data_IF_765582425419
#
_entry.id   IF_765582425419
#
_cell.length_a   1.000
_cell.length_b   1.000
_cell.length_c   1.000
_cell.angle_alpha   90.00
_cell.angle_beta   90.00
_cell.angle_gamma   90.00
#
_symmetry.space_group_name_H-M   'P 1'
#
loop_
_entity.id
_entity.type
_entity.pdbx_description
1 polymer ?
#
# COMPACT_ATOMS: atom_id res chain seq x y z
N UNK A 1 16.44 -3.04 0.70
CA UNK A 1 16.79 -2.07 1.49
C UNK A 1 15.87 -2.26 2.53
N UNK A 2 16.35 -2.97 3.61
CA UNK A 2 15.56 -3.35 5.07
C UNK A 2 15.25 -1.52 5.57
N UNK A 3 13.96 -0.74 5.36
CA UNK A 3 13.70 0.27 5.66
C UNK A 3 13.16 0.01 7.28
N UNK A 4 13.70 0.35 7.92
CA UNK A 4 13.81 -0.08 9.51
C UNK A 4 12.66 1.06 10.00
N UNK A 5 11.22 0.93 10.05
CA UNK A 5 10.43 1.99 10.37
C UNK A 5 10.64 2.18 11.84
N UNK A 6 11.73 3.37 12.50
CA UNK A 6 11.42 3.30 13.99
C UNK A 6 10.79 4.63 14.14
N UNK A 7 9.43 3.72 15.00
CA UNK A 7 8.24 4.38 15.48
C UNK A 7 8.63 5.51 16.55
N UNK A 8 9.10 6.62 16.05
CA UNK A 8 8.63 8.01 17.31
C UNK A 8 7.71 7.68 18.44
N UNK A 9 8.02 6.63 19.88
CA UNK A 9 6.89 6.97 20.58
C UNK A 9 8.03 8.21 21.81
N UNK A 10 6.83 9.08 21.12
CA UNK A 10 7.00 10.66 21.99
C UNK A 10 6.30 10.33 23.40
N UNK A 11 7.07 10.74 24.42
CA UNK A 11 7.03 10.84 25.73
C UNK A 11 5.67 11.48 26.34
N UNK A 12 4.87 10.98 26.48
CA UNK A 12 4.00 11.19 27.13
C UNK A 12 3.58 10.07 27.95
N UNK A 13 3.05 10.46 29.47
CA UNK A 13 2.05 9.64 30.39
C UNK A 13 3.17 8.18 31.36
N UNK A 14 3.78 9.56 32.06
CA UNK A 14 4.23 9.25 33.18
C UNK A 14 2.92 10.01 34.60
N UNK A 15 2.02 10.13 34.37
CA UNK A 15 0.96 11.32 35.23
C UNK A 15 0.74 10.71 36.21
N UNK A 16 1.67 10.73 37.37
CA UNK A 16 1.09 10.37 39.00
C UNK A 16 -0.18 10.71 39.32
N UNK A 17 -0.89 10.05 39.32
CA UNK A 17 -2.51 10.45 39.18
C UNK A 17 -2.83 10.45 40.68
N UNK A 18 -2.39 11.60 41.41
CA UNK A 18 -2.96 11.42 42.90
C UNK A 18 -4.15 11.72 42.72
N UNK A 19 -4.77 10.88 43.35
CA UNK A 19 -6.27 10.78 43.48
C UNK A 19 -6.63 11.84 44.22
N UNK A 20 -7.07 13.22 43.88
CA UNK A 20 -8.24 13.93 44.71
C UNK A 20 -9.99 13.26 44.32
N UNK A 21 -10.28 12.51 45.33
CA UNK A 21 -11.60 12.12 45.28
C UNK A 21 -12.68 13.02 45.44
N UNK A 22 -12.92 13.43 43.61
CA UNK A 22 -14.29 14.24 43.19
C UNK A 22 -15.69 13.18 43.41
N UNK A 23 -16.90 13.91 44.18
CA UNK A 23 -18.15 13.24 43.88
C UNK A 23 -18.05 12.19 43.03
N UNK A 24 -18.48 11.04 42.87
CA UNK A 24 -18.78 10.55 41.44
C UNK A 24 -20.19 10.53 41.60
N UNK A 25 -20.47 10.57 40.40
CA UNK A 25 -22.51 10.47 40.18
C UNK A 25 -21.88 8.69 39.47
N UNK A 26 -23.46 8.29 40.01
CA UNK A 26 -23.80 6.81 40.30
C UNK A 26 -24.51 6.50 38.65
N UNK A 27 -23.79 5.65 38.23
CA UNK A 27 -24.31 4.62 37.36
C UNK A 27 -24.16 2.87 37.79
N UNK A 28 -25.47 2.70 37.76
CA UNK A 28 -25.69 1.55 38.64
C UNK A 28 -25.38 0.38 36.96
N UNK A 29 -24.52 -0.40 37.72
CA UNK A 29 -24.34 -1.97 37.00
C UNK A 29 -23.47 -2.70 37.95
N UNK A 30 -23.79 -4.10 37.85
CA UNK A 30 -23.44 -4.98 38.68
C UNK A 30 -21.67 -5.10 38.69
N UNK A 31 -21.21 -4.20 39.39
CA UNK A 31 -19.74 -4.99 39.68
C UNK A 31 -19.63 -6.05 40.92
N UNK A 32 -19.52 -7.31 40.47
CA UNK A 32 -19.21 -8.39 41.12
C UNK A 32 -18.27 -7.78 42.22
N UNK A 33 -18.69 -7.67 43.85
CA UNK A 33 -18.13 -7.58 44.84
C UNK A 33 -16.91 -8.39 45.15
N UNK A 34 -15.04 -7.97 44.21
CA UNK A 34 -14.13 -8.48 44.87
C UNK A 34 -14.24 -8.08 46.25
N UNK A 35 -13.87 -9.07 47.10
CA UNK A 35 -13.35 -8.51 48.65
C UNK A 35 -12.08 -7.74 48.46
N UNK A 36 -11.48 -7.01 49.13
CA UNK A 36 -11.07 -5.26 48.41
C UNK A 36 -10.07 -5.80 50.03
N UNK A 37 -8.39 -6.42 49.21
CA UNK A 37 -7.91 -6.69 50.08
C UNK A 37 -7.05 -5.91 51.17
N UNK A 38 -7.24 -5.61 52.75
CA UNK A 38 -7.26 -4.84 53.76
C UNK A 38 -5.44 -4.68 53.46
N UNK A 39 -5.50 -2.97 53.19
CA UNK A 39 -4.08 -2.90 53.36
C UNK A 39 -3.50 -2.43 54.76
N UNK A 40 -2.39 -2.22 55.06
CA UNK A 40 -2.01 -1.36 56.47
C UNK A 40 -2.14 -0.17 56.06
N UNK A 41 -1.94 1.38 57.02
CA UNK A 41 -1.86 2.24 56.95
C UNK A 41 -0.28 2.98 56.72
N UNK A 42 -0.07 3.86 55.75
CA UNK A 42 1.15 4.28 55.89
C UNK A 42 1.96 4.74 57.22
N UNK A 43 3.02 4.66 57.63
CA UNK A 43 3.25 5.95 58.51
C UNK A 43 3.49 7.17 58.61
N UNK A 44 3.38 8.16 59.15
CA UNK A 44 3.75 9.66 58.77
C UNK A 44 5.34 10.34 58.52
N UNK A 45 6.06 9.60 59.34
CA UNK A 45 7.56 9.49 58.91
C UNK A 45 8.22 8.98 57.56
N UNK A 46 7.22 7.91 57.31
CA UNK A 46 7.92 7.22 55.92
C UNK A 46 7.29 7.85 54.72
N UNK A 47 5.93 7.83 54.69
CA UNK A 47 5.24 9.45 54.29
C UNK A 47 6.81 10.10 53.57
N UNK A 48 6.18 11.13 54.95
CA UNK A 48 7.34 12.62 54.64
C UNK A 48 8.73 12.11 54.37
N UNK A 49 9.91 10.78 54.12
CA UNK A 49 10.31 10.92 53.50
C UNK A 49 10.51 10.29 52.19
N UNK A 50 9.83 9.20 51.56
CA UNK A 50 9.14 9.21 50.28
C UNK A 50 9.26 10.21 49.68
N UNK A 51 8.08 11.28 50.22
CA UNK A 51 7.74 12.74 49.56
C UNK A 51 9.20 13.84 49.52
N UNK A 52 10.35 13.49 50.54
CA UNK A 52 11.16 14.15 50.10
C UNK A 52 12.88 13.69 49.11
N UNK A 53 12.29 12.03 49.24
CA UNK A 53 13.01 11.65 47.80
C UNK A 53 12.78 11.89 46.17
N UNK A 54 10.86 11.75 46.05
CA UNK A 54 10.36 12.75 44.94
C UNK A 54 10.56 14.13 44.92
N UNK A 55 10.58 14.85 46.14
CA UNK A 55 11.25 15.99 45.72
C UNK A 55 12.92 15.95 45.30
N UNK A 56 13.63 15.49 45.90
CA UNK A 56 14.95 15.48 45.57
C UNK A 56 14.81 15.03 43.55
N UNK A 57 14.05 13.88 43.78
CA UNK A 57 14.30 13.58 41.93
C UNK A 57 13.54 14.27 41.09
N UNK A 58 12.52 15.31 41.56
CA UNK A 58 11.51 16.47 40.39
C UNK A 58 12.61 17.28 40.54
N UNK A 59 13.87 17.66 41.67
CA UNK A 59 15.17 18.84 41.42
C UNK A 59 16.33 17.83 40.36
N UNK A 60 15.58 16.67 39.82
CA UNK A 60 16.99 16.13 38.84
C UNK A 60 18.13 15.43 39.94
N UNK A 61 18.51 15.56 41.19
CA UNK A 61 18.93 14.69 42.15
C UNK A 61 18.19 13.29 42.11
N UNK A 62 18.63 12.47 41.53
CA UNK A 62 18.21 11.06 41.56
C UNK A 62 18.78 10.38 42.60
N UNK A 63 20.68 10.64 42.66
CA UNK A 63 21.41 10.01 43.49
C UNK A 63 21.23 10.26 44.77
N UNK A 64 20.42 11.75 45.52
CA UNK A 64 20.10 12.24 46.58
C UNK A 64 18.72 11.36 47.00
N UNK A 65 17.59 11.44 46.26
CA UNK A 65 16.64 10.70 46.21
C UNK A 65 16.73 9.21 46.16
N UNK A 66 17.67 8.31 45.17
CA UNK A 66 18.00 7.28 45.81
C UNK A 66 18.68 6.67 47.27
N UNK A 67 19.64 7.65 47.50
CA UNK A 67 20.12 7.56 49.33
C UNK A 67 19.46 7.66 50.17
N UNK A 68 18.13 8.94 50.14
CA UNK A 68 17.12 8.74 51.20
C UNK A 68 16.50 6.96 50.54
N UNK A 69 15.74 7.12 49.93
CA UNK A 69 15.52 5.70 50.04
C UNK A 69 16.08 5.08 50.32
N UNK A 70 17.17 4.36 50.11
CA UNK A 70 18.07 3.40 50.93
C UNK A 70 18.25 3.74 52.23
N UNK A 71 18.36 4.61 52.41
CA UNK A 71 18.46 5.30 54.17
C UNK A 71 17.34 4.70 54.94
N UNK A 72 16.02 4.90 54.45
CA UNK A 72 14.77 4.54 54.88
C UNK A 72 14.71 2.87 54.61
N UNK A 73 15.45 2.20 53.64
CA UNK A 73 14.72 0.37 53.35
C UNK A 73 15.28 0.28 54.60
N UNK A 74 16.77 0.83 54.96
CA UNK A 74 17.65 -0.17 55.72
C UNK A 74 17.45 0.58 57.00
N UNK A 75 16.94 1.62 57.61
CA UNK A 75 17.11 2.11 58.82
C UNK A 75 15.32 1.72 59.33
N UNK A 76 14.45 1.50 59.00
CA UNK A 76 13.13 1.50 59.28
C UNK A 76 12.58 -0.90 58.92
N UNK A 77 11.76 -1.22 59.67
CA UNK A 77 11.17 -2.37 59.37
C UNK A 77 9.57 -1.78 58.95
N UNK A 78 9.78 -1.37 57.32
CA UNK A 78 8.50 -0.94 56.33
C UNK A 78 7.92 -2.19 56.81
N UNK A 79 6.37 -2.57 56.58
CA UNK A 79 5.35 -3.15 56.14
C UNK A 79 5.02 -3.38 54.91
N UNK A 80 4.67 -4.06 54.32
CA UNK A 80 4.30 -4.70 52.96
C UNK A 80 3.82 -3.93 52.56
N UNK A 81 2.75 -3.11 52.50
CA UNK A 81 2.30 -1.37 51.29
C UNK A 81 3.48 -0.50 51.97
N UNK A 82 3.82 0.03 52.70
CA UNK A 82 5.01 0.83 52.96
C UNK A 82 6.41 0.50 52.08
N UNK A 83 6.38 -1.51 52.16
CA UNK A 83 7.29 -1.50 51.15
C UNK A 83 7.12 -1.63 49.66
N UNK A 84 5.92 -1.15 49.19
CA UNK A 84 5.43 -1.74 47.76
C UNK A 84 5.21 -0.24 47.50
N UNK A 85 5.15 1.12 48.36
CA UNK A 85 5.43 2.59 48.49
C UNK A 85 6.96 2.75 47.61
N UNK A 86 7.63 1.97 48.48
CA UNK A 86 9.14 2.48 48.37
C UNK A 86 10.16 2.23 46.92
N UNK A 87 9.32 0.55 46.61
CA UNK A 87 9.80 0.04 45.27
C UNK A 87 9.14 0.98 44.49
N UNK A 88 7.95 1.62 44.18
CA UNK A 88 7.24 2.53 43.59
C UNK A 88 8.26 3.61 43.11
N UNK A 89 8.67 4.57 44.19
CA UNK A 89 9.32 5.05 43.99
C UNK A 89 11.04 5.16 43.84
N UNK A 90 11.89 3.97 43.64
CA UNK A 90 12.91 3.28 43.57
C UNK A 90 12.64 3.11 41.51
N UNK A 91 11.17 2.31 41.39
CA UNK A 91 10.79 2.15 39.34
C UNK A 91 11.28 3.42 39.51
N UNK A 92 9.96 4.59 39.68
CA UNK A 92 10.22 6.38 39.16
C UNK A 92 11.31 6.73 38.89
N UNK A 93 11.80 6.66 40.06
CA UNK A 93 13.41 7.66 39.93
C UNK A 93 14.32 6.88 39.05
N UNK A 94 14.45 5.45 39.03
CA UNK A 94 15.45 5.18 37.99
C UNK A 94 14.73 5.26 36.46
N UNK A 95 13.56 5.00 36.82
CA UNK A 95 12.84 5.27 34.65
C UNK A 95 13.42 6.91 35.00
N UNK A 96 13.23 8.00 35.35
CA UNK A 96 13.07 9.44 35.15
C UNK A 96 14.60 9.53 34.90
N UNK A 97 15.87 8.41 35.61
CA UNK A 97 17.25 8.67 35.64
C UNK A 97 17.66 7.68 34.08
N UNK A 98 16.43 6.96 33.33
CA UNK A 98 16.86 6.72 32.05
C UNK A 98 17.48 4.61 32.66
N UNK A 99 17.18 4.90 33.85
CA UNK A 99 17.93 3.32 34.21
C UNK A 99 17.13 2.52 34.04
N UNK A 100 16.63 1.99 33.18
CA UNK A 100 15.58 0.99 32.78
C UNK A 100 15.30 -0.47 33.27
N UNK A 101 17.00 -0.83 33.41
CA UNK A 101 16.63 -2.30 34.05
C UNK A 101 16.52 -2.30 35.65
N UNK A 102 17.18 -1.02 36.40
CA UNK A 102 17.02 -0.73 38.01
C UNK A 102 15.48 -0.42 37.72
N UNK A 103 14.39 0.22 37.27
CA UNK A 103 13.40 0.40 37.16
C UNK A 103 12.79 -0.53 37.16
N UNK A 104 12.55 -1.67 36.45
CA UNK A 104 12.25 -3.24 36.31
C UNK A 104 12.18 -3.81 37.53
N UNK A 105 13.79 -3.96 37.73
CA UNK A 105 14.41 -4.60 39.11
C UNK A 105 13.10 -3.72 40.50
N UNK A 106 13.17 -2.50 40.28
CA UNK A 106 12.28 -2.18 41.57
C UNK A 106 10.68 -2.44 41.72
N UNK A 107 9.99 -2.56 40.15
CA UNK A 107 8.66 -2.70 40.27
C UNK A 107 8.82 -4.35 40.19
N UNK A 108 9.32 -5.32 39.84
CA UNK A 108 9.24 -6.83 40.16
C UNK A 108 9.26 -6.87 41.35
N UNK A 109 10.17 -5.84 42.26
CA UNK A 109 10.33 -6.09 44.00
C UNK A 109 8.66 -5.89 44.79
N UNK A 110 8.47 -4.30 43.89
CA UNK A 110 7.09 -3.93 43.95
C UNK A 110 5.95 -5.26 44.14
N UNK A 111 6.12 -5.91 43.03
CA UNK A 111 5.24 -7.37 42.49
C UNK A 111 5.44 -8.04 43.72
N UNK A 112 6.40 -8.51 43.89
CA UNK A 112 6.61 -9.88 44.67
C UNK A 112 6.35 -9.27 46.34
N UNK A 113 5.43 -8.39 46.77
CA UNK A 113 4.90 -7.97 48.01
C UNK A 113 4.04 -8.55 48.48
N UNK A 114 3.72 -9.06 49.54
CA UNK A 114 2.65 -9.77 49.89
C UNK A 114 1.53 -8.97 50.48
N UNK A 115 -0.10 -9.56 50.01
CA UNK A 115 -0.79 -8.52 50.57
C UNK A 115 -0.80 -7.37 49.43
N UNK A 116 -0.01 -7.04 48.21
CA UNK A 116 -0.41 -6.25 47.51
C UNK A 116 -2.17 -6.04 47.00
N UNK A 117 -2.18 -4.73 47.02
CA UNK A 117 -3.63 -4.37 46.48
C UNK A 117 -3.94 -4.35 45.15
N UNK A 118 -4.96 -4.91 44.78
CA UNK A 118 -5.29 -5.08 43.20
C UNK A 118 -5.31 -4.30 42.12
N UNK A 119 -5.25 -3.37 42.91
CA UNK A 119 -5.30 -2.10 42.31
C UNK A 119 -3.82 -1.74 41.51
N UNK A 120 -2.99 -1.70 42.44
CA UNK A 120 -0.97 -1.40 42.70
C UNK A 120 -1.00 -2.31 42.02
N UNK A 121 -1.23 -4.24 41.98
CA UNK A 121 -0.74 -5.02 41.26
C UNK A 121 -0.76 -5.23 39.94
N UNK A 122 -2.27 -4.56 39.55
CA UNK A 122 -3.08 -4.65 38.19
C UNK A 122 -1.81 -3.17 37.57
N UNK A 123 -1.69 -2.02 37.97
CA UNK A 123 -1.14 -0.70 37.51
C UNK A 123 0.64 -1.34 37.55
N UNK A 124 1.13 -2.11 38.39
CA UNK A 124 2.80 -2.69 38.54
C UNK A 124 3.02 -3.87 37.14
N UNK A 125 2.12 -4.61 36.54
CA UNK A 125 2.07 -5.27 35.94
C UNK A 125 1.91 -4.84 34.42
N UNK A 126 1.38 -3.96 34.23
CA UNK A 126 1.12 -3.26 32.73
C UNK A 126 2.29 -2.39 32.78
N UNK A 127 2.78 -1.67 33.87
CA UNK A 127 4.51 -0.73 33.94
C UNK A 127 5.23 -2.17 33.80
N UNK A 128 5.40 -2.90 33.99
CA UNK A 128 6.54 -3.93 33.88
C UNK A 128 6.12 -4.50 32.43
N UNK A 129 4.89 -4.82 32.03
CA UNK A 129 4.82 -5.13 30.45
C UNK A 129 5.80 -3.92 29.77
N UNK A 130 5.09 -2.66 29.51
CA UNK A 130 5.43 -1.38 28.78
C UNK A 130 7.27 -1.55 29.07
N UNK A 131 7.75 -1.11 30.03
CA UNK A 131 9.29 -1.73 30.59
C UNK A 131 10.01 -2.93 29.74
N UNK A 132 9.47 -4.06 30.02
CA UNK A 132 10.07 -5.07 29.23
C UNK A 132 9.89 -4.90 28.00
N UNK A 133 8.81 -4.41 27.32
CA UNK A 133 8.55 -4.13 25.71
C UNK A 133 9.48 -3.17 25.67
N UNK A 134 9.59 -2.03 25.46
CA UNK A 134 10.69 -0.84 25.78
C UNK A 134 12.16 -1.61 25.55
N UNK A 135 12.85 -2.10 26.41
CA UNK A 135 14.28 -3.12 26.50
C UNK A 135 14.05 -4.28 25.90
N UNK A 136 13.37 -4.87 24.69
CA UNK A 136 13.81 -5.86 24.16
C UNK A 136 13.13 -6.88 24.51
N UNK A 137 12.62 -7.06 25.82
CA UNK A 137 11.99 -8.60 26.98
C UNK A 137 10.78 -8.76 26.63
N UNK A 138 10.74 -9.12 25.33
CA UNK A 138 9.49 -8.98 24.40
C UNK A 138 8.72 -10.49 25.48
N UNK A 139 9.44 -11.79 25.88
CA UNK A 139 8.64 -12.54 26.47
C UNK A 139 8.02 -12.45 27.61
N UNK A 140 9.47 -11.40 28.47
CA UNK A 140 8.62 -11.14 29.63
C UNK A 140 7.64 -10.16 29.59
N UNK A 141 7.31 -9.38 28.64
CA UNK A 141 6.16 -8.14 28.35
C UNK A 141 4.52 -8.93 27.80
N UNK A 142 4.78 -9.94 27.42
CA UNK A 142 3.76 -11.20 27.55
C UNK A 142 3.37 -11.51 28.23
N UNK A 143 4.46 -12.46 29.20
CA UNK A 143 4.12 -13.00 30.73
C UNK A 143 3.11 -12.31 31.56
N UNK A 144 3.97 -10.15 31.55
CA UNK A 144 3.18 -9.18 32.80
C UNK A 144 1.95 -9.29 31.89
N UNK A 145 1.73 -8.66 30.54
CA UNK A 145 0.31 -9.07 30.14
C UNK A 145 -0.79 -9.86 30.39
N UNK A 146 0.09 -11.19 29.97
CA UNK A 146 -1.49 -12.03 30.33
C UNK A 146 -1.60 -12.23 31.73
N UNK A 147 -0.87 -11.98 32.59
CA UNK A 147 -1.23 -11.72 34.19
C UNK A 147 -1.85 -10.67 34.12
N UNK A 148 -1.73 -9.63 33.74
CA UNK A 148 -2.56 -8.33 33.70
C UNK A 148 -3.90 -8.40 33.11
N UNK A 149 -4.32 -9.05 31.83
CA UNK A 149 -5.75 -9.46 31.81
C UNK A 149 -6.22 -10.40 32.70
N UNK A 150 -5.47 -11.49 33.15
CA UNK A 150 -6.14 -11.92 34.11
C UNK A 150 -6.31 -11.35 35.47
N UNK A 151 -5.78 -10.17 35.73
CA UNK A 151 -6.42 -9.57 36.56
C UNK A 151 -7.24 -8.15 36.46
N UNK A 152 -7.52 -8.08 35.39
CA UNK A 152 -8.47 -6.49 34.80
C UNK A 152 -9.76 -7.38 34.37
N UNK A 153 -10.49 -6.63 34.85
CA UNK A 153 -12.15 -6.57 34.60
C UNK A 153 -12.89 -6.09 33.17
N UNK A 154 -12.20 -5.09 32.60
CA UNK A 154 -12.09 -4.42 31.65
C UNK A 154 -11.33 -3.73 30.51
N UNK A 155 -10.35 -4.82 30.10
CA UNK A 155 -9.19 -3.93 29.34
C UNK A 155 -9.60 -3.37 28.18
N UNK A 156 -9.30 -1.84 27.93
CA UNK A 156 -8.99 -1.23 26.76
C UNK A 156 -8.44 -1.92 25.60
N UNK A 157 -9.14 -1.10 24.14
CA UNK A 157 -8.06 -1.61 23.40
C UNK A 157 -6.70 -1.86 23.35
N UNK A 158 -5.85 -0.78 23.98
CA UNK A 158 -3.93 -0.54 23.82
C UNK A 158 -3.59 -1.70 24.45
N UNK A 159 -3.88 -2.09 25.41
CA UNK A 159 -2.61 -3.51 25.82
C UNK A 159 -2.95 -4.57 24.90
N UNK A 160 -4.01 -4.75 24.31
CA UNK A 160 -4.14 -5.74 23.27
C UNK A 160 -3.10 -5.53 21.79
N UNK A 161 -2.91 -4.32 21.66
CA UNK A 161 -2.07 -3.47 20.68
C UNK A 161 -0.94 -4.12 20.79
N UNK A 162 -0.48 -3.57 22.27
CA UNK A 162 1.32 -3.55 22.99
C UNK A 162 1.11 -5.14 23.01
N UNK A 163 0.60 -6.47 23.58
CA UNK A 163 0.22 -7.90 23.33
C UNK A 163 0.40 -8.32 22.05
N UNK A 164 -0.12 -7.61 20.83
CA UNK A 164 0.06 -8.32 19.65
C UNK A 164 1.55 -7.56 18.93
N UNK A 165 1.66 -6.40 19.41
CA UNK A 165 3.38 -5.67 18.97
C UNK A 165 4.39 -6.79 19.50
N UNK A 166 4.55 -7.30 20.82
CA UNK A 166 5.33 -7.99 21.42
C UNK A 166 5.40 -9.00 20.49
N UNK A 167 4.21 -10.15 20.14
CA UNK A 167 3.99 -11.08 19.64
C UNK A 167 5.30 -10.71 18.39
N UNK A 168 4.74 -9.59 17.28
CA UNK A 168 5.34 -9.29 16.53
C UNK A 168 6.76 -9.35 16.30
N UNK A 169 7.34 -8.71 17.20
CA UNK A 169 8.79 -8.50 17.20
C UNK A 169 9.53 -9.87 17.62
N UNK A 170 8.42 -11.11 18.44
CA UNK A 170 9.12 -12.41 18.39
C UNK A 170 8.92 -13.11 17.30
N UNK A 171 8.31 -12.30 16.17
CA UNK A 171 8.09 -13.06 14.73
C UNK A 171 7.16 -14.19 14.95
N UNK A 172 6.19 -14.38 16.38
CA UNK A 172 5.24 -14.92 16.27
C UNK A 172 3.80 -14.32 15.84
N UNK A 173 3.88 -14.37 14.40
CA UNK A 173 2.57 -13.55 13.45
C UNK A 173 1.21 -13.99 13.75
N UNK A 174 0.75 -15.36 13.74
CA UNK A 174 0.18 -15.98 13.98
C UNK A 174 -0.95 -15.83 15.61
N UNK A 175 0.42 -15.95 16.65
CA UNK A 175 -0.51 -15.18 17.94
C UNK A 175 -0.53 -14.14 18.07
N UNK A 176 0.12 -12.97 17.15
CA UNK A 176 -0.12 -11.78 17.48
C UNK A 176 -1.40 -10.84 16.10
N UNK A 177 -2.30 -11.90 15.68
CA UNK A 177 -3.67 -11.69 15.09
C UNK A 177 -4.37 -11.42 16.13
N UNK A 178 -4.80 -12.24 16.72
CA UNK A 178 -5.84 -12.40 18.10
C UNK A 178 -6.36 -11.08 18.85
N UNK A 179 -5.22 -10.48 19.29
CA UNK A 179 -4.73 -9.32 20.38
C UNK A 179 -5.19 -8.40 19.33
N UNK A 180 -4.63 -8.17 18.07
CA UNK A 180 -5.32 -6.48 17.58
C UNK A 180 -7.04 -6.75 16.63
N UNK A 181 -7.00 -8.12 16.57
CA UNK A 181 -8.44 -8.03 16.10
C UNK A 181 -9.80 -8.07 17.44
N UNK A 182 -8.76 -8.17 18.75
CA UNK A 182 -9.87 -8.15 19.73
C UNK A 182 -9.94 -6.59 19.96
N UNK A 183 -8.38 -5.80 19.76
CA UNK A 183 -8.24 -4.09 20.03
C UNK A 183 -9.42 -3.03 19.01
N UNK A 184 -9.52 -3.99 17.63
CA UNK A 184 -10.33 -3.32 16.84
C UNK A 184 -11.94 -3.30 17.17
N UNK A 185 -12.30 -4.69 17.62
CA UNK A 185 -13.52 -4.90 18.00
C UNK A 185 -14.10 -4.24 19.19
N UNK A 186 -13.02 -4.23 20.44
CA UNK A 186 -13.32 -3.28 21.00
C UNK A 186 -13.56 -1.64 21.08
N UNK A 187 -12.55 -1.22 19.87
CA UNK A 187 -13.19 0.10 19.93
C UNK A 187 -14.16 0.50 18.70
N UNK A 188 -14.19 -0.58 18.28
CA UNK A 188 -15.70 -0.73 17.61
C UNK A 188 -17.06 -0.64 18.32
N UNK A 189 -17.13 -1.27 19.21
CA UNK A 189 -18.26 -1.99 20.03
C UNK A 189 -17.92 -0.46 21.18
N UNK A 190 -17.06 0.59 21.64
CA UNK A 190 -17.29 1.51 22.28
C UNK A 190 -16.91 2.73 21.45
N UNK A 191 -17.43 2.94 19.87
CA UNK A 191 -17.70 4.08 18.73
C UNK A 191 -16.44 4.72 19.01
N UNK A 192 -15.54 4.15 19.15
CA UNK A 192 -14.26 4.94 18.82
C UNK A 192 -13.58 4.73 17.99
N UNK A 193 -12.58 5.58 16.90
CA UNK A 193 -12.30 5.71 15.80
C UNK A 193 -11.25 4.56 16.04
N UNK A 194 -10.84 3.51 14.93
CA UNK A 194 -10.04 2.26 14.79
C UNK A 194 -8.43 2.83 14.33
N UNK A 195 -7.65 3.26 15.23
CA UNK A 195 -6.50 3.65 15.09
C UNK A 195 -5.80 3.27 13.52
N UNK A 196 -5.40 4.09 12.32
CA UNK A 196 -4.90 3.17 11.32
C UNK A 196 -3.79 2.18 11.43
N UNK A 197 -2.86 2.46 12.09
CA UNK A 197 -1.80 1.89 12.71
C UNK A 197 -2.35 0.84 12.89
N UNK A 198 -3.20 0.35 13.76
CA UNK A 198 -3.67 -1.31 14.00
C UNK A 198 -4.36 -2.18 12.98
N UNK A 199 -4.56 -1.90 12.06
CA UNK A 199 -5.12 -1.81 10.62
C UNK A 199 -3.70 -2.17 9.70
N UNK A 200 -2.89 -1.32 9.57
CA UNK A 200 -1.58 -1.97 9.60
C UNK A 200 -0.93 -3.04 9.89
N UNK A 201 -0.78 -3.17 11.30
CA UNK A 201 0.00 -4.26 11.71
C UNK A 201 -0.79 -5.90 11.73
N UNK A 202 -2.51 -6.00 11.33
CA UNK A 202 -3.28 -6.93 10.59
C UNK A 202 -2.93 -6.84 9.59
N UNK A 203 -2.35 -5.96 8.29
CA UNK A 203 -2.39 -6.63 7.06
C UNK A 203 -0.55 -6.74 7.20
N UNK A 204 0.16 -6.68 7.97
CA UNK A 204 1.73 -6.93 7.87
C UNK A 204 1.73 -8.49 8.09
N UNK A 205 0.49 -8.81 9.84
CA UNK A 205 0.99 -10.00 10.15
C UNK A 205 -0.15 -11.20 9.16
N UNK A 206 -1.05 -10.53 8.39
CA UNK A 206 -1.23 -11.64 7.44
C UNK A 206 -0.60 -11.47 6.67
N UNK A 207 0.06 -10.54 5.77
CA UNK A 207 0.88 -10.42 4.57
C UNK A 207 2.09 -11.64 4.82
N UNK A 208 2.86 -11.59 6.16
CA UNK A 208 3.52 -12.55 6.33
C UNK A 208 3.43 -14.06 6.59
N UNK A 209 2.08 -14.27 6.57
CA UNK A 209 1.46 -15.76 6.76
C UNK A 209 1.27 -16.14 5.21
N UNK A 210 1.21 -14.88 4.36
CA UNK A 210 0.62 -15.51 2.70
C UNK A 210 -0.89 -15.56 2.62
N UNK A 211 -1.50 -15.01 3.98
CA UNK A 211 -2.83 -14.71 3.96
C UNK A 211 -3.35 -13.85 3.30
N UNK A 212 -3.46 -14.00 1.51
CA UNK A 212 -3.61 -13.21 1.16
C UNK A 212 -5.40 -12.20 1.22
N UNK A 213 -6.70 -13.45 0.87
CA UNK A 213 -7.54 -12.58 1.45
C UNK A 213 -7.93 -12.25 2.47
N UNK A 214 -7.13 -12.06 3.45
CA UNK A 214 -7.54 -11.63 5.01
C UNK A 214 -6.46 -10.32 4.75
N UNK A 215 -5.59 -10.05 4.05
CA UNK A 215 -4.49 -8.66 3.26
C UNK A 215 -5.79 -7.91 2.59
N UNK A 216 -6.39 -8.22 1.58
CA UNK A 216 -8.15 -7.99 0.81
C UNK A 216 -8.21 -7.11 2.19
N UNK A 217 -9.22 -8.23 2.79
CA UNK A 217 -10.44 -7.34 3.95
C UNK A 217 -9.85 -6.59 4.56
N UNK A 218 -8.54 -6.41 4.76
CA UNK A 218 -7.88 -5.30 6.16
C UNK A 218 -7.63 -4.09 4.59
N UNK A 219 -6.76 -4.31 4.11
CA UNK A 219 -7.09 -3.33 3.16
C UNK A 219 -8.41 -2.52 2.61
N UNK A 220 -9.38 -3.30 2.60
CA UNK A 220 -10.48 -2.44 2.16
C UNK A 220 -11.38 -1.58 3.15
N UNK A 221 -11.09 -2.58 4.55
CA UNK A 221 -11.39 -1.15 5.53
C UNK A 221 -10.39 -0.35 6.00
N UNK A 222 -9.46 -0.31 5.50
CA UNK A 222 -7.90 0.58 5.40
C UNK A 222 -8.67 1.38 4.41
N UNK A 223 -9.39 1.35 2.89
CA UNK A 223 -9.45 2.53 2.21
C UNK A 223 -10.96 2.82 2.33
N UNK A 224 -12.05 2.60 3.16
CA UNK A 224 -13.08 3.10 3.71
C UNK A 224 -13.14 3.80 4.97
N UNK A 225 -11.91 3.27 5.72
CA UNK A 225 -12.03 4.35 6.92
C UNK A 225 -10.57 5.36 7.34
N UNK A 226 -9.85 5.57 5.81
CA UNK A 226 -8.53 5.87 5.83
C UNK A 226 -7.98 6.25 4.17
N UNK A 227 -8.79 6.57 3.47
CA UNK A 227 -8.68 6.61 2.43
C UNK A 227 -7.41 7.29 1.94
N UNK A 228 -6.22 6.65 1.39
CA UNK A 228 -5.23 7.38 1.01
C UNK A 228 -4.63 6.81 -0.49
N UNK A 229 -3.83 7.38 -1.20
CA UNK A 229 -3.41 6.55 -2.30
C UNK A 229 -2.51 5.31 -2.26
N UNK A 230 -1.53 4.95 -1.00
CA UNK A 230 -0.98 3.84 -0.74
C UNK A 230 -1.81 2.56 -1.03
N UNK A 231 -2.80 2.84 0.14
CA UNK A 231 -4.06 1.88 0.14
C UNK A 231 -4.57 1.35 -0.95
N UNK A 232 -5.32 1.86 -1.87
CA UNK A 232 -5.99 1.78 -3.22
C UNK A 232 -4.93 1.35 -4.24
N UNK A 233 -3.67 1.88 -4.20
CA UNK A 233 -2.79 0.72 -4.73
C UNK A 233 -2.58 -0.49 -4.28
N UNK A 234 -2.26 -0.51 -3.43
CA UNK A 234 -1.88 -1.80 -2.41
C UNK A 234 -3.25 -2.73 -2.82
N UNK A 235 -4.13 -2.12 -2.61
CA UNK A 235 -5.96 -3.11 -2.65
C UNK A 235 -5.83 -3.53 -4.04
N UNK A 236 -5.26 -2.88 -5.05
CA UNK A 236 -5.70 -3.12 -6.59
C UNK A 236 -4.52 -4.59 -6.54
N UNK A 237 -3.43 -4.13 -6.32
CA UNK A 237 -2.13 -5.05 -6.57
C UNK A 237 -2.47 -6.53 -5.74
N UNK A 238 -3.51 -6.35 -4.38
CA UNK A 238 -3.65 -7.68 -3.88
C UNK A 238 -4.93 -8.01 -4.57
N UNK A 239 -5.69 -7.28 -5.14
CA UNK A 239 -6.70 -8.08 -5.97
C UNK A 239 -6.26 -8.00 -7.36
N UNK A 240 -5.46 -8.11 -7.77
CA UNK A 240 -4.60 -8.78 -9.07
C UNK A 240 -3.79 -10.13 -8.60
N UNK A 241 -2.93 -9.92 -7.36
CA UNK A 241 -2.72 -11.69 -6.60
C UNK A 241 -3.57 -12.31 -6.70
N UNK A 242 -5.10 -12.13 -6.19
CA UNK A 242 -6.13 -13.15 -5.70
C UNK A 242 -6.78 -13.49 -6.92
N UNK A 243 -6.64 -12.72 -8.31
CA UNK A 243 -7.48 -13.04 -9.09
C UNK A 243 -8.62 -12.28 -9.69
N UNK A 244 -8.88 -11.14 -8.84
CA UNK A 244 -9.84 -10.40 -8.61
C UNK A 244 -9.50 -9.08 -9.97
N UNK A 245 -9.70 -9.25 -10.76
CA UNK A 245 -9.08 -8.10 -12.08
C UNK A 245 -9.72 -7.44 -12.49
N UNK A 246 -11.04 -7.36 -12.28
CA UNK A 246 -11.89 -6.23 -12.22
C UNK A 246 -12.07 -5.51 -11.21
N UNK A 247 -11.93 -6.22 -9.57
CA UNK A 247 -11.58 -5.34 -8.82
C UNK A 247 -10.27 -4.66 -8.53
N UNK A 248 -9.29 -5.33 -9.23
CA UNK A 248 -7.99 -4.44 -9.24
C UNK A 248 -8.01 -3.17 -10.30
N UNK A 249 -9.03 -3.31 -11.51
CA UNK A 249 -9.19 -1.93 -12.42
C UNK A 249 -10.09 -1.03 -11.76
N UNK A 250 -10.77 -1.24 -10.66
CA UNK A 250 -12.27 -0.31 -9.94
C UNK A 250 -11.08 0.56 -8.71
N UNK A 251 -10.31 -0.48 -7.74
CA UNK A 251 -9.22 0.00 -7.20
C UNK A 251 -8.73 1.01 -7.42
N UNK A 252 -8.10 0.82 -8.95
CA UNK A 252 -7.30 1.62 -9.64
C UNK A 252 -7.89 2.75 -10.17
N UNK A 253 -9.09 2.60 -11.12
CA UNK A 253 -9.74 3.91 -11.46
C UNK A 253 -10.41 4.56 -10.53
N UNK A 254 -10.60 4.35 -8.87
CA UNK A 254 -10.88 4.60 -7.69
C UNK A 254 -9.78 6.01 -7.32
N UNK A 255 -8.58 5.38 -7.56
CA UNK A 255 -7.15 5.98 -7.04
C UNK A 255 -6.95 7.33 -7.91
N UNK A 256 -7.50 6.70 -9.39
CA UNK A 256 -7.05 8.12 -10.23
C UNK A 256 -8.67 8.99 -10.23
N UNK A 257 -9.47 8.53 -10.41
CA UNK A 257 -10.73 9.44 -10.19
C UNK A 257 -10.74 10.66 -8.87
N UNK A 258 -9.91 9.97 -7.62
CA UNK A 258 -9.62 11.15 -6.52
C UNK A 258 -8.35 11.76 -6.83
N UNK A 259 -8.02 11.62 -7.82
CA UNK A 259 -7.00 12.26 -8.07
C UNK A 259 -5.46 12.07 -7.14
N UNK A 260 -5.39 10.94 -6.91
CA UNK A 260 -3.88 10.32 -6.33
C UNK A 260 -3.01 9.74 -7.26
N UNK A 261 -3.47 9.13 -8.17
CA UNK A 261 -2.56 8.70 -9.49
C UNK A 261 -1.69 9.95 -9.98
N UNK A 262 -0.40 10.22 -9.95
CA UNK A 262 0.40 11.20 -10.21
C UNK A 262 1.34 11.39 -11.01
N UNK A 263 1.74 10.49 -11.09
CA UNK A 263 3.03 9.60 -11.65
C UNK A 263 2.92 9.21 -13.39
N UNK A 264 3.51 8.89 -14.20
CA UNK A 264 3.39 8.51 -15.42
C UNK A 264 2.75 7.35 -15.78
N UNK A 265 3.71 6.41 -15.04
CA UNK A 265 3.89 4.89 -15.01
C UNK A 265 2.67 4.89 -14.36
N UNK A 266 2.38 5.61 -13.20
CA UNK A 266 0.70 5.16 -12.47
C UNK A 266 -0.03 5.07 -13.89
N UNK A 267 -0.27 6.04 -14.83
CA UNK A 267 -1.48 6.45 -15.37
C UNK A 267 -1.40 5.27 -16.54
N UNK A 268 -0.18 4.85 -16.98
CA UNK A 268 0.00 3.84 -17.77
C UNK A 268 -0.36 2.47 -17.45
N UNK A 269 -0.33 2.04 -16.18
CA UNK A 269 -0.46 0.73 -15.97
C UNK A 269 -2.43 1.19 -15.57
N UNK A 270 -2.65 2.54 -15.32
CA UNK A 270 -4.16 2.51 -15.87
C UNK A 270 -4.77 2.08 -16.85
N UNK A 271 -3.88 2.56 -17.82
CA UNK A 271 -4.31 2.33 -19.21
C UNK A 271 -4.17 0.88 -19.74
N UNK A 272 -3.00 0.14 -18.91
CA UNK A 272 -3.35 -1.75 -19.17
C UNK A 272 -4.12 -2.31 -19.27
N UNK A 273 -4.65 -1.64 -17.63
CA UNK A 273 -6.07 -2.66 -16.75
C UNK A 273 -6.64 -2.58 -17.49
N UNK A 274 -7.26 -1.02 -18.29
CA UNK A 274 -8.22 -0.60 -18.41
C UNK A 274 -8.23 -1.95 -20.38
N UNK A 275 -7.19 -2.09 -21.12
CA UNK A 275 -7.46 -2.77 -22.27
C UNK A 275 -7.54 -3.73 -21.41
N UNK A 276 -6.95 -4.41 -20.85
CA UNK A 276 -7.40 -6.44 -20.04
C UNK A 276 -8.55 -6.25 -19.52
N UNK A 277 -9.23 -5.63 -19.76
CA UNK A 277 -10.77 -5.47 -19.22
C UNK A 277 -11.68 -4.89 -20.39
N UNK A 278 -10.66 -4.84 -21.80
CA UNK A 278 -11.66 -4.35 -23.12
C UNK A 278 -12.26 -3.14 -23.02
N UNK A 279 -11.87 -2.12 -21.90
CA UNK A 279 -12.54 -0.64 -22.14
C UNK A 279 -10.90 0.17 -22.98
N UNK A 280 -10.73 0.01 -23.94
CA UNK A 280 -10.08 0.47 -24.89
C UNK A 280 -9.85 2.21 -24.83
N UNK A 281 -11.62 2.65 -25.21
CA UNK A 281 -11.62 4.27 -25.08
C UNK A 281 -10.91 4.96 -24.04
N UNK A 282 -11.17 4.58 -22.79
CA UNK A 282 -11.00 4.57 -21.51
C UNK A 282 -9.05 4.86 -20.87
N UNK A 283 -8.68 3.76 -22.12
CA UNK A 283 -7.40 3.45 -21.91
C UNK A 283 -6.68 4.79 -22.39
N UNK A 284 -7.08 4.69 -23.85
CA UNK A 284 -6.94 5.50 -25.23
C UNK A 284 -6.54 6.90 -24.28
N UNK A 285 -7.86 7.65 -23.03
CA UNK A 285 -8.38 8.72 -23.00
C UNK A 285 -7.28 9.11 -21.95
N UNK A 286 -6.83 8.49 -20.86
CA UNK A 286 -6.12 8.39 -19.96
C UNK A 286 -4.45 8.70 -20.50
N UNK A 287 -4.07 8.26 -21.12
CA UNK A 287 -2.80 7.69 -22.13
C UNK A 287 -2.63 9.49 -22.44
N UNK A 288 -3.59 9.63 -23.25
CA UNK A 288 -3.42 11.14 -24.50
C UNK A 288 -4.21 11.73 -23.65
N UNK A 289 -4.60 12.26 -22.50
CA UNK A 289 -4.54 13.45 -21.58
C UNK A 289 -3.41 13.59 -20.71
N UNK A 290 -2.61 12.51 -20.13
CA UNK A 290 -1.30 12.33 -19.47
C UNK A 290 -0.44 12.81 -20.33
N UNK A 291 -0.34 12.59 -21.28
CA UNK A 291 0.77 12.56 -22.64
C UNK A 291 0.80 14.77 -22.85
N UNK A 292 -0.74 14.96 -23.11
CA UNK A 292 -1.16 16.43 -23.48
C UNK A 292 -0.28 17.47 -21.97
N UNK A 293 -0.68 16.14 -20.94
CA UNK A 293 -0.09 17.10 -19.44
C UNK A 293 0.74 17.10 -19.27
N UNK A 294 1.78 16.32 -20.07
CA UNK A 294 3.24 16.04 -20.00
C UNK A 294 3.65 14.79 -18.60
N UNK A 295 2.69 14.44 -17.90
CA UNK A 295 2.49 13.44 -17.03
C UNK A 295 3.07 12.31 -17.43
N UNK A 296 2.65 11.89 -18.60
CA UNK A 296 3.12 10.62 -19.17
C UNK A 296 3.94 10.98 -20.25
N UNK A 297 5.25 10.46 -20.31
CA UNK A 297 6.19 10.63 -21.19
C UNK A 297 6.07 9.99 -22.25
N UNK A 298 6.41 11.07 -23.56
CA UNK A 298 6.10 10.29 -25.21
C UNK A 298 7.07 10.05 -25.40
N UNK A 299 7.05 8.37 -25.00
CA UNK A 299 7.98 7.61 -25.75
C UNK A 299 7.96 6.82 -26.66
N UNK A 300 8.36 6.07 -27.43
CA UNK A 300 7.82 4.89 -28.37
C UNK A 300 6.85 3.99 -27.80
N UNK A 301 7.35 3.44 -27.02
CA UNK A 301 6.44 2.46 -26.21
C UNK A 301 4.78 3.32 -25.64
N UNK A 302 5.23 4.03 -25.06
CA UNK A 302 3.29 4.81 -24.55
C UNK A 302 3.00 5.13 -26.07
N UNK A 303 3.95 5.98 -26.97
CA UNK A 303 2.75 6.01 -28.41
C UNK A 303 2.45 4.46 -28.95
N UNK A 304 2.87 3.78 -28.82
CA UNK A 304 2.53 2.39 -29.32
C UNK A 304 0.95 2.13 -28.69
N UNK A 305 1.38 2.19 -27.22
CA UNK A 305 0.41 2.20 -26.59
C UNK A 305 -0.81 2.76 -26.54
N UNK A 306 -0.55 4.06 -26.57
CA UNK A 306 -2.11 4.64 -26.88
C UNK A 306 -2.59 4.66 -28.57
N UNK A 307 -1.75 4.83 -29.99
CA UNK A 307 -2.06 4.20 -30.78
C UNK A 307 -3.11 2.70 -30.76
N UNK A 308 -2.67 1.54 -30.26
CA UNK A 308 -3.24 -0.04 -30.24
C UNK A 308 -4.20 0.53 -29.44
N UNK A 309 -4.69 1.38 -28.24
CA UNK A 309 -5.89 1.50 -27.32
C UNK A 309 -7.14 2.44 -28.13
N UNK A 310 -6.41 3.58 -28.86
CA UNK A 310 -7.20 4.17 -30.08
C UNK A 310 -7.81 2.89 -31.19
N UNK A 311 -7.13 2.02 -31.77
CA UNK A 311 -7.09 1.19 -32.89
C UNK A 311 -8.68 0.41 -32.18
N UNK A 312 -7.80 -0.18 -30.95
CA UNK A 312 -9.19 -1.00 -30.37
C UNK A 312 -10.38 -0.14 -30.31
N UNK A 313 -10.50 1.06 -29.36
CA UNK A 313 -11.38 1.34 -29.84
C UNK A 313 -12.45 2.12 -31.18
N UNK A 314 -12.07 1.82 -32.07
CA UNK A 314 -12.44 1.93 -33.38
C UNK A 314 -12.40 3.28 -34.06
N UNK A 315 -11.26 3.86 -33.17
CA UNK A 315 -10.91 5.43 -33.55
C UNK A 315 -10.00 5.36 -34.17
N UNK A 316 -9.91 5.30 -35.40
CA UNK A 316 -9.05 4.96 -36.16
C UNK A 316 -7.74 6.07 -36.81
N UNK A 317 -8.80 7.20 -36.79
CA UNK A 317 -8.31 8.59 -36.72
C UNK A 317 -8.12 9.01 -35.67
N UNK A 318 -7.76 8.54 -34.88
CA UNK A 318 -7.32 9.65 -33.18
C UNK A 318 -6.23 8.84 -32.72
N UNK A 319 -5.92 7.26 -33.95
CA UNK A 319 -4.88 6.37 -33.53
C UNK A 319 -3.72 6.99 -34.50
N UNK A 320 -3.68 7.67 -35.83
CA UNK A 320 -2.94 8.33 -36.77
C UNK A 320 -2.04 8.96 -36.16
N UNK A 321 -2.01 10.07 -34.72
CA UNK A 321 -0.92 10.94 -34.55
C UNK A 321 -0.26 10.28 -33.76
N UNK A 322 -0.70 9.12 -32.59
CA UNK A 322 0.07 8.52 -31.66
C UNK A 322 0.76 7.77 -32.61
N UNK A 323 0.21 6.98 -33.53
CA UNK A 323 1.09 5.94 -34.33
C UNK A 323 2.09 6.41 -35.12
N UNK A 324 2.16 8.04 -35.63
CA UNK A 324 3.02 8.64 -36.63
C UNK A 324 4.47 8.61 -35.25
N UNK A 325 4.02 8.80 -34.51
CA UNK A 325 4.98 9.39 -33.50
C UNK A 325 5.55 8.19 -32.97
N UNK A 326 5.27 7.19 -32.75
CA UNK A 326 5.23 5.55 -32.32
C UNK A 326 6.83 5.02 -33.77
N UNK A 327 5.88 5.31 -34.39
CA UNK A 327 6.89 5.15 -36.41
C UNK A 327 8.40 5.96 -36.51
N UNK A 328 7.69 7.11 -35.64
CA UNK A 328 8.90 8.04 -35.77
C UNK A 328 9.82 7.78 -34.84
N UNK A 329 9.62 7.51 -33.52
CA UNK A 329 10.47 7.26 -32.99
C UNK A 329 11.30 5.78 -32.68
N UNK A 330 11.23 4.78 -34.05
CA UNK A 330 10.87 3.57 -33.69
C UNK A 330 12.12 3.19 -34.89
N UNK A 331 12.98 2.19 -34.73
CA UNK A 331 14.26 1.98 -35.67
C UNK A 331 13.65 1.05 -36.64
N UNK A 332 12.75 0.43 -36.51
CA UNK A 332 11.92 -0.35 -37.27
C UNK A 332 11.41 -0.55 -38.20
N UNK A 333 10.58 -0.30 -39.25
CA UNK A 333 9.22 -0.38 -40.27
C UNK A 333 8.16 -1.05 -39.58
N UNK A 334 8.09 -1.78 -38.64
CA UNK A 334 6.54 -1.96 -38.05
C UNK A 334 5.16 -1.32 -37.84
N UNK A 335 5.88 -0.23 -37.12
CA UNK A 335 4.80 1.28 -36.57
C UNK A 335 4.24 1.73 -38.07
N UNK A 336 5.24 1.58 -39.19
CA UNK A 336 4.97 2.46 -40.56
C UNK A 336 4.23 1.09 -41.11
N UNK A 337 4.08 0.48 -41.09
CA UNK A 337 3.32 -0.30 -41.77
C UNK A 337 2.18 -0.99 -41.08
N UNK A 338 1.87 -1.12 -39.76
CA UNK A 338 0.31 -0.44 -39.13
C UNK A 338 0.00 0.91 -39.99
N UNK A 339 1.17 1.81 -40.00
CA UNK A 339 0.58 2.99 -39.99
C UNK A 339 -0.44 3.55 -41.52
N UNK A 340 0.56 2.53 -42.59
CA UNK A 340 -0.09 1.91 -43.68
C UNK A 340 -1.66 1.32 -43.92
N UNK A 341 -1.70 0.30 -43.38
CA UNK A 341 -2.87 -0.36 -42.90
C UNK A 341 -3.89 0.98 -42.33
N UNK A 342 -3.71 1.23 -41.55
CA UNK A 342 -4.59 2.34 -40.54
C UNK A 342 -5.00 3.36 -41.78
N UNK A 343 -4.17 3.80 -42.44
CA UNK A 343 -4.26 4.87 -43.72
C UNK A 343 -5.47 4.20 -45.04
N UNK A 344 -5.12 2.84 -44.74
CA UNK A 344 -5.84 1.96 -46.00
C UNK A 344 -7.40 1.75 -45.71
N UNK A 345 -7.67 1.65 -44.20
CA UNK A 345 -8.68 1.32 -43.70
C UNK A 345 -10.06 2.72 -43.76
N UNK A 346 -8.88 4.10 -43.96
CA UNK A 346 -9.68 5.43 -44.33
C UNK A 346 -9.96 5.61 -45.34
N UNK A 347 -8.82 4.34 -46.53
CA UNK A 347 -9.21 5.45 -47.60
C UNK A 347 -8.05 6.34 -48.34
N UNK A 348 -7.46 6.27 -47.27
CA UNK A 348 -6.04 7.20 -47.44
C UNK A 348 -5.26 7.16 -48.37
N UNK A 349 -5.49 6.56 -49.26
CA UNK A 349 -4.29 5.82 -50.20
C UNK A 349 -3.17 5.99 -50.64
N UNK A 350 -3.10 7.80 -50.27
CA UNK A 350 -1.38 8.85 -50.73
C UNK A 350 -0.90 8.47 -49.34
N UNK A 351 -1.35 8.30 -48.55
CA UNK A 351 -0.55 8.35 -46.95
C UNK A 351 -0.33 6.80 -46.80
N UNK A 352 -1.11 5.98 -47.23
CA UNK A 352 -0.61 4.72 -47.09
C UNK A 352 0.11 4.01 -48.52
N UNK A 353 0.85 4.59 -49.58
CA UNK A 353 1.66 3.92 -49.89
C UNK A 353 2.96 4.98 -49.12
N UNK A 354 2.71 6.13 -48.79
CA UNK A 354 3.78 6.67 -48.03
C UNK A 354 4.60 6.04 -47.10
N UNK A 355 3.66 5.34 -46.12
CA UNK A 355 3.63 4.90 -44.95
C UNK A 355 4.34 3.06 -45.03
N UNK A 356 3.63 2.84 -46.22
CA UNK A 356 4.19 1.57 -46.53
C UNK A 356 5.96 1.56 -47.17
N UNK A 357 6.34 2.83 -47.93
CA UNK A 357 6.93 2.86 -48.31
C UNK A 357 8.38 2.94 -47.51
N UNK A 358 7.91 4.24 -46.39
CA UNK A 358 8.93 3.77 -45.02
C UNK A 358 9.07 2.52 -44.06
N UNK A 359 7.84 1.62 -44.07
CA UNK A 359 8.79 0.53 -43.62
C UNK A 359 9.33 -0.45 -44.50
N UNK A 360 8.87 -0.19 -45.42
CA UNK A 360 10.14 -1.42 -46.09
C UNK A 360 11.49 -0.37 -46.15
N UNK A 361 11.42 0.79 -46.42
CA UNK A 361 12.73 1.48 -45.97
C UNK A 361 13.72 1.38 -44.60
N UNK A 362 12.69 1.17 -43.76
CA UNK A 362 13.04 0.55 -42.42
C UNK A 362 13.56 -0.83 -41.74
N UNK A 363 12.97 -1.74 -42.66
CA UNK A 363 13.01 -2.92 -43.10
C UNK A 363 11.85 -3.72 -41.79
N UNK A 364 10.86 -4.63 -41.92
CA UNK A 364 10.14 -5.00 -41.51
C UNK A 364 9.39 -5.94 -41.80
N UNK A 365 9.02 -6.92 -40.80
CA UNK A 365 8.63 -8.69 -40.89
C UNK A 365 7.39 -8.66 -42.04
N UNK A 366 7.90 -9.70 -42.78
CA UNK A 366 6.94 -9.53 -43.63
C UNK A 366 6.79 -8.88 -44.80
N UNK A 367 7.61 -8.68 -45.49
CA UNK A 367 8.18 -6.97 -46.39
C UNK A 367 6.81 -7.35 -47.68
N UNK A 368 6.82 -8.71 -48.17
CA UNK A 368 5.92 -9.33 -49.12
C UNK A 368 4.02 -8.65 -48.75
N UNK A 369 4.03 -8.44 -47.51
CA UNK A 369 2.55 -8.17 -47.08
C UNK A 369 2.32 -6.54 -47.17
N UNK A 370 3.32 -5.95 -46.89
CA UNK A 370 3.62 -4.48 -46.85
C UNK A 370 4.09 -3.90 -48.52
N UNK A 371 4.30 -4.98 -49.75
CA UNK A 371 4.11 -4.33 -50.81
C UNK A 371 3.26 -4.91 -51.33
N UNK A 372 2.65 -5.56 -50.87
CA UNK A 372 0.60 -5.95 -50.85
C UNK A 372 0.12 -4.58 -50.77
N UNK A 373 0.18 -3.99 -49.37
CA UNK A 373 -0.62 -2.84 -49.34
C UNK A 373 0.06 -2.04 -49.90
N UNK A 374 1.22 -1.77 -50.23
CA UNK A 374 2.03 -0.54 -51.28
C UNK A 374 1.00 -0.80 -52.67
N UNK A 375 1.17 -1.86 -53.06
CA UNK A 375 0.71 -2.07 -54.18
C UNK A 375 -0.50 -1.98 -54.65
N UNK A 376 -1.49 -1.75 -53.61
CA UNK A 376 -2.90 -1.91 -53.34
C UNK A 376 -3.52 -0.56 -53.23
N UNK A 377 -2.39 0.32 -52.52
CA UNK A 377 -2.72 1.60 -52.44
C UNK A 377 -1.92 2.78 -53.96
N UNK A 378 -1.45 2.53 -54.21
CA UNK A 378 -1.04 2.21 -55.83
C UNK A 378 -2.02 2.55 -56.85
N UNK A 379 -2.66 1.21 -56.35
CA UNK A 379 -3.91 1.25 -57.65
C UNK A 379 -5.19 1.92 -57.87
N UNK A 380 -5.19 1.72 -55.99
CA UNK A 380 -6.70 2.92 -55.79
C UNK A 380 -6.16 4.15 -56.12
N UNK A 381 -4.80 4.52 -56.58
CA UNK A 381 -4.54 6.02 -57.09
C UNK A 381 -4.25 6.34 -58.66
N UNK A 382 -4.57 5.02 -59.05
CA UNK A 382 -4.49 4.69 -60.70
C UNK A 382 -2.69 4.74 -61.09
N UNK A 383 -2.17 4.82 -60.13
CA UNK A 383 -0.61 3.77 -60.50
C UNK A 383 -0.56 3.15 -61.59
N UNK A 384 -1.33 2.43 -62.08
CA UNK A 384 -1.07 1.30 -62.51
C UNK A 384 0.57 0.33 -62.80
N UNK A 385 1.13 1.24 -63.12
CA UNK A 385 2.47 0.62 -63.59
C UNK A 385 3.78 -0.03 -62.22
N UNK A 386 3.28 1.56 -61.40
CA UNK A 386 3.82 1.62 -60.05
C UNK A 386 3.41 0.16 -59.35
N UNK A 387 1.94 0.06 -59.19
CA UNK A 387 1.19 -0.79 -58.08
C UNK A 387 1.86 -2.65 -59.47
N UNK A 388 1.99 -2.95 -60.32
CA UNK A 388 2.18 -3.79 -60.71
C UNK A 388 3.55 -3.92 -60.35
N UNK A 389 4.88 -3.47 -60.69
CA UNK A 389 5.89 -3.48 -60.32
C UNK A 389 6.28 -3.99 -58.72
N UNK A 390 5.26 -3.12 -57.82
CA UNK A 390 5.38 -3.46 -56.43
C UNK A 390 5.06 -5.04 -56.11
N UNK A 391 3.29 -5.05 -57.05
CA UNK A 391 2.91 -6.83 -56.52
C UNK A 391 3.84 -8.11 -57.21
N UNK A 392 4.74 -7.48 -58.15
CA UNK A 392 5.62 -8.86 -58.60
C UNK A 392 6.78 -8.80 -57.73
N UNK A 393 7.38 -7.48 -56.60
CA UNK A 393 8.15 -8.30 -55.55
C UNK A 393 7.79 -9.20 -54.76
N UNK A 394 5.97 -9.22 -54.14
CA UNK A 394 5.29 -10.27 -53.77
C UNK A 394 4.69 -10.97 -54.21
N UNK A 395 5.00 -11.62 -55.47
CA UNK A 395 4.23 -12.38 -56.31
C UNK A 395 5.14 -13.50 -55.87
N UNK A 396 6.77 -13.79 -55.44
CA UNK A 396 6.81 -15.62 -54.68
C UNK A 396 6.62 -15.60 -53.40
N UNK A 397 6.22 -14.74 -52.58
CA UNK A 397 5.99 -15.26 -51.38
C UNK A 397 5.25 -15.98 -50.91
N UNK A 398 5.17 -17.52 -49.99
CA UNK A 398 4.69 -18.17 -50.03
C UNK A 398 3.30 -17.99 -49.59
N UNK A 399 2.70 -16.42 -48.57
CA UNK A 399 1.90 -16.41 -48.18
C UNK A 399 1.13 -14.85 -49.07
N UNK A 400 2.03 -14.01 -49.88
CA UNK A 400 1.29 -13.22 -50.35
C UNK A 400 1.47 -13.54 -51.81
N UNK A 401 1.78 -14.03 -52.54
CA UNK A 401 2.58 -14.01 -53.66
C UNK A 401 0.75 -14.82 -54.72
N UNK A 402 0.23 -15.51 -54.41
CA UNK A 402 -1.10 -15.35 -55.06
C UNK A 402 -2.19 -14.40 -55.22
N UNK A 403 -2.43 -13.42 -53.94
CA UNK A 403 -2.88 -12.20 -54.02
C UNK A 403 -2.07 -11.15 -55.15
N UNK A 404 -1.11 -11.09 -54.68
CA UNK A 404 -0.10 -10.30 -55.45
C UNK A 404 -0.64 -10.34 -56.99
N UNK A 405 -0.50 -11.79 -57.54
CA UNK A 405 -0.47 -12.31 -59.14
C UNK A 405 -2.17 -12.20 -59.76
N UNK A 406 -3.01 -11.93 -58.61
CA UNK A 406 -4.62 -11.57 -59.07
C UNK A 406 -3.76 -10.26 -59.32
N UNK A 407 -3.98 -9.56 -58.57
CA UNK A 407 -3.73 -7.96 -58.46
C UNK A 407 -3.60 -7.95 -60.02
N UNK A 408 -2.14 -8.33 -60.43
CA UNK A 408 -1.24 -8.24 -61.32
C UNK A 408 -1.71 -7.94 -63.00
N UNK A 409 -2.89 -9.51 -62.58
CA UNK A 409 -4.16 -9.59 -63.59
C UNK A 409 -5.15 -8.68 -63.96
N UNK A 410 -5.54 -8.10 -62.67
CA UNK A 410 -6.88 -7.08 -62.44
C UNK A 410 -6.57 -6.06 -63.05
N UNK A 411 -4.86 -5.37 -62.75
CA UNK A 411 -4.55 -4.35 -63.60
C UNK A 411 -4.66 -4.40 -64.90
N UNK A 412 -3.92 -5.52 -65.60
CA UNK A 412 -3.76 -5.97 -67.18
C UNK A 412 -5.36 -6.13 -67.55
N UNK A 413 -6.29 -6.43 -67.00
CA UNK A 413 -7.69 -6.33 -67.57
C UNK A 413 -8.13 -5.02 -67.48
N UNK A 414 -8.06 -4.47 -66.19
CA UNK A 414 -8.03 -2.55 -66.03
C UNK A 414 -7.49 -1.66 -67.25
N UNK A 415 -6.55 -1.95 -67.66
CA UNK A 415 -5.45 -1.14 -68.47
C UNK A 415 -5.86 -1.42 -69.64
N UNK A 416 -6.30 -2.38 -69.78
CA UNK A 416 -6.90 -3.34 -71.34
C UNK A 416 -8.35 -2.23 -72.04
N UNK A 417 -9.38 -2.26 -70.51
CA UNK A 417 -10.45 -1.46 -70.41
C UNK A 417 -10.41 -0.28 -71.03
N UNK A 418 -9.68 0.97 -70.46
CA UNK A 418 -9.35 1.71 -70.19
C UNK A 418 -8.68 2.47 -71.87
N UNK A 419 -8.33 1.31 -72.28
CA UNK A 419 -7.38 1.66 -73.70
C UNK A 419 -8.21 1.54 -74.51
N UNK A 420 -9.16 0.44 -74.37
CA UNK A 420 -10.85 0.00 -75.26
C UNK A 420 -11.85 1.81 -75.21
N UNK A 421 -11.72 1.58 -73.67
CA UNK A 421 -12.30 3.18 -73.90
C UNK A 421 -11.90 4.66 -74.14
N UNK A 422 -10.54 5.01 -73.97
CA UNK A 422 -9.94 5.67 -75.07
C UNK A 422 -10.18 6.02 -76.62
N UNK A 423 -9.75 4.29 -77.20
CA UNK A 423 -10.15 4.53 -78.51
C UNK A 423 -11.24 4.61 -79.31
N UNK A 424 -12.83 4.40 -78.15
CA UNK A 424 -14.17 4.53 -78.68
C UNK A 424 -14.76 5.78 -78.40
N UNK A 425 -13.85 6.73 -77.35
CA UNK A 425 -14.31 8.09 -77.08
C UNK A 425 -14.00 8.69 -78.78
N UNK A 426 -15.30 9.70 -78.95
CA UNK A 426 -15.32 10.19 -80.22
C UNK A 426 -14.84 11.14 -80.65
#
# INVERSE_FOLDING_TARGET
>A
MRTTLRIALTSAWFALALMSSGPAQAQDEQQAERETRKTPAMRQNVYAELSEAQKAADANDFAGAIRILDELRDRDRLNSYELAQLWNFYGFIHYSNDDLARSIEAYENMLAQPDLAEAMQTDTLYTLAQLSFTTDQYAKAVDYLERWFAASNDPGPEPYILLGQAYYQMERFEDAIAPVETAIRIAGEQGKPVQETWYLLLRAFYFELDNFPKVVAVLEALVRHHPKKEYWVQLAAMYGETGQEQKQLVAYEIAHVQGFLTEGDELVLLAQLYLQQDVPFKAASVLDQGMKSATVEKTAANYRLLSQAWTLAQEDEKAIPALMQAARLSDDGELDARLAQTYMNLDQWDKAAEAARAALEKGVEGEAGVQLMLGMSLFNLERFEQAKSTFRLAQNDSRSGTTARQWIEHIDQEQQRLEQLERAAP
#
